data_IF_573239268398
#
_entry.id   IF_573239268398
#
_cell.length_a   1.000
_cell.length_b   1.000
_cell.length_c   1.000
_cell.angle_alpha   90.00
_cell.angle_beta   90.00
_cell.angle_gamma   90.00
#
_symmetry.space_group_name_H-M   'P 1'
#
loop_
_entity.id
_entity.type
_entity.pdbx_description
1 polymer ?
#
# COMPACT_ATOMS: atom_id res chain seq x y z
N UNK A 1 -2.36 -17.26 14.64
CA UNK A 1 -3.04 -17.37 13.59
C UNK A 1 -1.98 -16.22 12.63
N UNK A 2 -1.64 -17.06 11.74
CA UNK A 2 -0.82 -15.63 10.47
C UNK A 2 -2.10 -14.42 9.88
N UNK A 3 -1.72 -13.58 9.60
CA UNK A 3 -2.83 -13.09 9.01
C UNK A 3 -3.23 -13.18 7.69
N UNK A 4 -4.30 -13.66 7.12
CA UNK A 4 -4.43 -13.50 5.98
C UNK A 4 -4.23 -12.75 4.97
N UNK A 5 -3.49 -12.71 3.38
CA UNK A 5 -2.61 -12.65 2.62
C UNK A 5 -3.85 -11.35 2.31
N UNK A 6 -5.27 -11.59 2.15
CA UNK A 6 -5.87 -10.32 1.90
C UNK A 6 -6.19 -9.45 3.22
N UNK A 7 -5.79 -9.93 4.26
CA UNK A 7 -5.94 -9.11 5.71
C UNK A 7 -4.88 -7.63 5.82
N UNK A 8 -6.24 -6.80 5.66
CA UNK A 8 -5.46 -5.14 5.44
C UNK A 8 -5.93 -4.06 6.73
N UNK A 9 -6.56 -5.04 7.87
CA UNK A 9 -6.99 -4.68 8.95
C UNK A 9 -8.41 -3.58 8.93
N UNK A 10 -8.80 -3.48 9.66
CA UNK A 10 -10.15 -2.59 9.87
C UNK A 10 -9.92 -0.53 9.76
N UNK A 11 -8.50 -0.40 10.43
CA UNK A 11 -8.18 0.64 11.18
C UNK A 11 -6.87 1.49 10.82
N UNK A 12 -6.31 2.78 10.32
CA UNK A 12 -5.28 2.88 10.10
C UNK A 12 -4.15 2.52 11.05
N UNK A 13 -4.53 2.20 12.72
CA UNK A 13 -3.58 1.62 13.30
C UNK A 13 -3.16 0.06 13.39
N UNK A 14 -4.41 -0.62 12.85
CA UNK A 14 -4.01 -2.26 12.46
C UNK A 14 -3.68 -2.64 10.99
N UNK A 15 -3.93 -1.24 10.17
CA UNK A 15 -2.78 -1.35 8.72
C UNK A 15 -1.37 -1.15 8.84
N UNK A 16 -1.37 -0.28 9.44
CA UNK A 16 0.15 0.15 9.88
C UNK A 16 0.82 -1.32 10.88
N UNK A 17 0.49 -1.97 11.81
CA UNK A 17 0.66 -2.87 12.16
C UNK A 17 1.24 -4.37 11.20
N UNK A 18 -0.31 -4.09 10.59
CA UNK A 18 0.27 -5.05 9.39
C UNK A 18 0.91 -4.86 8.52
N UNK A 19 1.50 -3.86 7.80
CA UNK A 19 2.55 -3.25 7.31
C UNK A 19 4.46 -3.50 8.08
N UNK A 20 4.13 -3.20 9.60
CA UNK A 20 5.24 -3.44 9.97
C UNK A 20 5.66 -4.65 10.20
N UNK A 21 4.59 -5.59 10.71
CA UNK A 21 4.71 -7.11 10.18
C UNK A 21 5.20 -7.63 8.83
N UNK A 22 4.81 -6.93 7.74
CA UNK A 22 4.64 -7.35 6.51
C UNK A 22 6.39 -7.65 6.35
N UNK A 23 7.01 -5.96 6.64
CA UNK A 23 7.78 -5.39 6.82
C UNK A 23 9.19 -5.87 6.81
N UNK A 24 8.77 -6.86 8.00
CA UNK A 24 9.94 -7.59 9.20
C UNK A 24 9.96 -8.99 8.04
N UNK A 25 9.10 -9.57 7.86
CA UNK A 25 8.89 -10.67 6.93
C UNK A 25 9.68 -10.85 5.62
N UNK A 26 9.58 -9.91 4.63
CA UNK A 26 10.02 -9.27 3.41
C UNK A 26 12.01 -8.77 4.09
N UNK A 27 12.13 -8.51 5.22
CA UNK A 27 13.35 -8.66 5.49
C UNK A 27 14.11 -9.73 5.60
N UNK A 28 13.87 -10.83 6.54
CA UNK A 28 13.88 -12.25 6.88
C UNK A 28 13.99 -12.92 5.52
N UNK A 29 13.20 -12.60 4.54
CA UNK A 29 13.20 -13.24 3.20
C UNK A 29 14.28 -12.54 2.26
N UNK A 30 14.87 -11.13 2.48
CA UNK A 30 15.41 -10.68 2.04
C UNK A 30 16.87 -11.35 2.32
N UNK A 31 17.16 -11.86 3.68
CA UNK A 31 18.56 -12.36 4.05
C UNK A 31 18.70 -14.54 3.85
N UNK A 32 17.31 -14.53 3.03
CA UNK A 32 17.48 -15.82 2.38
C UNK A 32 17.71 -15.86 0.67
N UNK A 33 17.55 -14.84 0.18
CA UNK A 33 18.15 -14.43 -1.13
C UNK A 33 19.46 -14.97 -1.55
N UNK A 34 20.52 -14.49 -0.95
CA UNK A 34 21.75 -15.23 -0.72
C UNK A 34 21.91 -16.75 -0.85
N UNK A 35 21.45 -17.50 0.33
CA UNK A 35 21.49 -18.55 0.17
C UNK A 35 20.67 -19.57 -1.10
N UNK A 36 19.38 -18.81 -1.92
CA UNK A 36 18.81 -19.47 -2.58
C UNK A 36 19.53 -18.78 -4.18
N UNK A 37 20.28 -17.62 -4.39
CA UNK A 37 21.37 -17.51 -5.33
C UNK A 37 22.00 -18.60 -5.41
N UNK A 38 23.06 -18.71 -4.35
CA UNK A 38 23.62 -20.13 -3.87
C UNK A 38 23.55 -21.57 -4.61
N UNK A 39 22.07 -22.09 -4.01
CA UNK A 39 21.58 -22.59 -4.36
C UNK A 39 21.22 -23.40 -5.89
N UNK A 40 20.86 -22.12 -6.55
CA UNK A 40 20.57 -22.28 -8.18
C UNK A 40 21.82 -22.29 -8.54
N UNK A 41 22.86 -21.06 -8.49
CA UNK A 41 24.29 -21.51 -8.85
C UNK A 41 24.44 -22.99 -8.94
N UNK A 42 24.51 -23.69 -7.60
CA UNK A 42 25.10 -25.25 -7.53
C UNK A 42 24.27 -25.59 -8.84
N UNK A 43 22.85 -25.76 -9.01
CA UNK A 43 22.01 -26.60 -9.01
C UNK A 43 22.57 -26.01 -10.94
N UNK A 44 22.54 -25.33 -11.09
CA UNK A 44 23.43 -25.18 -12.76
C UNK A 44 24.42 -25.72 -12.99
N UNK A 45 25.34 -25.61 -11.87
CA UNK A 45 27.20 -26.46 -11.97
C UNK A 45 26.87 -27.81 -11.95
N UNK A 46 25.60 -28.71 -11.34
CA UNK A 46 25.53 -29.85 -11.55
C UNK A 46 24.87 -30.10 -12.63
N UNK A 47 23.95 -29.25 -13.26
CA UNK A 47 23.45 -29.83 -14.64
C UNK A 47 24.66 -30.11 -15.89
N UNK A 48 25.85 -29.00 -15.52
CA UNK A 48 26.80 -29.07 -16.59
C UNK A 48 27.62 -30.52 -16.34
N UNK A 49 28.10 -31.15 -15.26
CA UNK A 49 28.21 -32.40 -15.12
C UNK A 49 27.61 -33.40 -15.06
N UNK A 50 26.24 -33.77 -15.37
CA UNK A 50 25.52 -35.07 -15.18
C UNK A 50 25.92 -35.97 -16.33
N UNK A 51 25.74 -37.34 -16.49
CA UNK A 51 26.09 -38.46 -16.75
C UNK A 51 25.70 -38.38 -18.56
N UNK A 52 24.23 -38.03 -18.44
CA UNK A 52 23.55 -38.15 -19.45
C UNK A 52 22.58 -36.53 -19.36
N UNK A 53 21.95 -36.87 -20.70
CA UNK A 53 20.88 -35.88 -21.06
C UNK A 53 19.89 -35.41 -20.58
N UNK A 54 19.36 -36.83 -20.37
CA UNK A 54 18.05 -37.26 -19.49
C UNK A 54 18.30 -36.21 -18.06
N UNK A 55 19.13 -36.45 -17.28
CA UNK A 55 19.11 -36.38 -15.90
C UNK A 55 19.84 -34.70 -16.14
N UNK A 56 20.25 -34.13 -16.91
CA UNK A 56 21.11 -32.48 -17.00
C UNK A 56 19.70 -32.00 -17.22
N UNK A 57 18.49 -32.48 -18.13
CA UNK A 57 17.05 -31.67 -18.58
C UNK A 57 16.49 -31.91 -17.06
N UNK A 58 16.53 -32.54 -16.32
CA UNK A 58 15.63 -32.90 -14.76
C UNK A 58 16.10 -31.46 -13.90
N UNK A 59 17.38 -31.60 -13.78
CA UNK A 59 18.15 -30.60 -13.10
C UNK A 59 17.75 -29.22 -12.92
N UNK A 60 18.11 -28.98 -14.43
CA UNK A 60 17.73 -27.52 -15.19
C UNK A 60 16.09 -27.32 -15.12
N UNK A 61 15.05 -28.61 -15.13
CA UNK A 61 13.68 -28.20 -14.89
C UNK A 61 13.83 -28.09 -13.31
N UNK A 62 13.98 -28.45 -12.28
CA UNK A 62 14.29 -28.30 -11.13
C UNK A 62 14.73 -26.90 -10.57
N UNK A 63 15.77 -26.21 -10.80
CA UNK A 63 16.60 -24.97 -11.16
C UNK A 63 15.17 -24.44 -11.54
N UNK A 64 15.22 -24.27 -12.81
CA UNK A 64 14.29 -23.18 -13.22
C UNK A 64 12.41 -23.35 -12.37
N UNK A 65 12.21 -24.44 -12.02
CA UNK A 65 10.67 -24.05 -10.89
C UNK A 65 11.35 -23.88 -9.91
N UNK A 66 12.43 -23.99 -8.91
CA UNK A 66 12.49 -23.21 -7.67
C UNK A 66 12.45 -21.50 -8.13
N UNK A 67 13.67 -20.97 -8.86
CA UNK A 67 13.91 -19.95 -9.62
C UNK A 67 12.46 -19.02 -9.83
N UNK A 68 11.72 -19.89 -10.69
CA UNK A 68 10.00 -19.53 -10.30
C UNK A 68 9.28 -19.07 -9.44
N UNK A 69 9.20 -19.91 -8.66
CA UNK A 69 8.37 -20.54 -7.33
C UNK A 69 9.07 -18.85 -6.31
N UNK A 70 10.39 -18.72 -6.63
CA UNK A 70 11.16 -17.89 -5.63
C UNK A 70 10.76 -16.53 -6.08
N UNK A 71 10.34 -15.97 -7.41
CA UNK A 71 10.19 -14.73 -8.13
C UNK A 71 8.75 -14.34 -7.78
N UNK A 72 8.17 -15.51 -8.22
CA UNK A 72 6.50 -15.27 -7.62
C UNK A 72 5.84 -15.30 -6.46
N UNK A 73 6.75 -15.73 -5.32
CA UNK A 73 6.96 -14.98 -3.86
C UNK A 73 6.93 -13.90 -3.62
N UNK A 74 8.56 -13.14 -4.42
CA UNK A 74 8.28 -11.99 -4.16
C UNK A 74 7.40 -11.33 -4.67
N UNK A 75 7.00 -11.24 -5.84
CA UNK A 75 6.55 -10.55 -6.64
C UNK A 75 4.75 -10.35 -5.64
N UNK A 76 4.13 -11.81 -5.35
CA UNK A 76 2.94 -11.28 -3.90
C UNK A 76 3.14 -10.51 -2.90
N UNK A 77 4.43 -11.16 -2.61
CA UNK A 77 4.88 -10.15 -1.11
C UNK A 77 5.00 -8.74 -1.63
N UNK A 78 5.72 -8.41 -2.85
CA UNK A 78 5.48 -7.23 -3.31
C UNK A 78 4.00 -6.36 -3.53
N UNK A 79 3.53 -6.91 -4.45
CA UNK A 79 1.61 -6.68 -4.29
C UNK A 79 1.05 -6.35 -2.80
N UNK A 80 1.60 -7.10 -1.87
CA UNK A 80 0.29 -6.96 -0.55
C UNK A 80 1.32 -5.98 0.38
N UNK A 81 2.83 -5.75 -0.03
CA UNK A 81 3.56 -4.32 0.80
C UNK A 81 2.86 -3.24 -0.02
N UNK A 82 2.39 -3.21 -1.34
CA UNK A 82 1.68 -2.12 -2.04
C UNK A 82 0.09 -2.06 -1.33
N UNK A 83 -0.47 -2.96 -1.09
CA UNK A 83 -1.85 -2.66 -0.77
C UNK A 83 -2.33 -2.43 0.79
N UNK A 84 -0.96 -2.80 1.59
CA UNK A 84 -0.68 -2.31 3.28
C UNK A 84 -1.01 -1.18 3.58
N UNK A 85 0.44 -0.04 2.54
CA UNK A 85 0.35 1.48 1.61
C UNK A 85 -0.89 2.10 1.72
N UNK A 86 -1.50 1.60 0.97
CA UNK A 86 -2.95 1.95 0.45
C UNK A 86 -4.00 1.62 1.00
N UNK A 87 -3.97 0.91 2.33
CA UNK A 87 -4.92 0.67 2.98
C UNK A 87 -4.67 2.07 4.16
N UNK A 88 -2.95 1.91 4.71
CA UNK A 88 -2.94 2.89 6.03
C UNK A 88 -3.24 4.10 5.81
N UNK A 89 -2.35 4.56 3.73
CA UNK A 89 -3.15 5.66 3.56
C UNK A 89 -4.65 6.39 3.74
N UNK A 90 -5.45 5.23 2.94
CA UNK A 90 -7.08 5.17 3.13
C UNK A 90 -7.50 5.78 4.36
N UNK A 91 -7.16 4.31 5.22
CA UNK A 91 -7.84 4.80 6.48
C UNK A 91 -7.95 6.22 7.35
N UNK A 92 -6.13 6.57 6.89
CA UNK A 92 -5.98 8.10 7.90
C UNK A 92 -6.83 8.85 6.78
N UNK A 93 -6.84 9.06 5.43
CA UNK A 93 -7.54 10.09 4.91
C UNK A 93 -9.09 10.12 5.14
N UNK A 94 -9.42 8.84 4.95
CA UNK A 94 -11.20 8.74 5.71
C UNK A 94 -11.44 9.08 7.29
N UNK A 95 -10.63 8.79 8.43
CA UNK A 95 -10.56 9.20 9.53
C UNK A 95 -10.68 10.68 9.70
N UNK A 96 -9.61 11.58 8.75
CA UNK A 96 -9.56 13.27 8.54
C UNK A 96 -10.86 13.51 8.06
N UNK A 97 -11.61 12.99 6.90
CA UNK A 97 -12.71 13.37 6.31
C UNK A 97 -13.87 13.35 7.57
N UNK A 98 -13.77 11.66 8.10
CA UNK A 98 -15.21 11.81 8.97
C UNK A 98 -15.09 12.41 10.12
N UNK A 99 -13.62 12.90 10.77
CA UNK A 99 -13.46 14.22 11.84
C UNK A 99 -14.16 15.55 11.23
N UNK A 100 -13.57 15.96 9.94
CA UNK A 100 -14.01 17.03 9.47
C UNK A 100 -16.10 17.02 9.12
N UNK A 101 -16.61 15.83 8.90
CA UNK A 101 -18.00 15.91 8.77
C UNK A 101 -18.48 15.60 10.10
N UNK A 102 -18.37 15.27 11.23
CA UNK A 102 -18.40 15.38 12.54
C UNK A 102 -18.42 16.29 13.07
N UNK A 103 -17.62 17.12 12.33
CA UNK A 103 -17.27 18.72 13.20
C UNK A 103 -18.66 19.48 12.73
N UNK A 104 -18.74 19.39 11.53
CA UNK A 104 -20.01 20.17 11.09
C UNK A 104 -21.48 19.80 10.94
N UNK A 105 -20.94 18.12 11.19
CA UNK A 105 -22.90 17.46 12.15
C UNK A 105 -22.73 17.29 13.37
N UNK A 106 -21.83 18.44 14.66
CA UNK A 106 -22.43 18.33 15.06
C UNK A 106 -23.41 19.02 16.31
N UNK A 107 -24.16 18.10 17.28
CA UNK A 107 -25.27 19.07 17.86
C UNK A 107 -25.23 20.11 17.98
N UNK A 108 -24.23 20.96 18.33
CA UNK A 108 -23.97 22.19 18.34
C UNK A 108 -24.21 23.20 17.43
N UNK A 109 -24.89 22.86 16.12
CA UNK A 109 -25.34 22.85 14.67
C UNK A 109 -26.46 22.81 15.10
N UNK A 110 -27.28 21.70 16.44
CA UNK A 110 -28.76 21.68 16.64
C UNK A 110 -29.83 22.06 17.10
N UNK A 111 -28.88 23.02 18.01
CA UNK A 111 -29.87 23.88 19.13
C UNK A 111 -30.44 25.71 18.27
N UNK A 112 -31.36 25.76 17.83
CA UNK A 112 -31.57 27.35 18.10
C UNK A 112 -31.07 27.37 16.44
N UNK A 113 -30.97 27.38 15.13
CA UNK A 113 -31.07 28.11 14.31
C UNK A 113 -32.77 29.45 13.78
N UNK A 114 -32.51 30.09 14.20
CA UNK A 114 -33.61 31.34 13.83
C UNK A 114 -34.60 31.89 14.70
N UNK A 115 -34.21 31.12 16.16
CA UNK A 115 -35.55 31.55 17.43
C UNK A 115 -35.00 33.05 17.76
N UNK A 116 -33.55 33.51 17.01
CA UNK A 116 -32.90 34.30 17.42
C UNK A 116 -31.68 35.17 16.35
N UNK A 117 -32.35 36.89 16.83
CA UNK A 117 -30.96 37.86 15.37
C UNK A 117 -29.41 36.80 16.08
N UNK A 118 -29.49 37.18 17.51
CA UNK A 118 -28.14 36.26 18.15
C UNK A 118 -27.64 34.96 17.35
N UNK A 119 -28.89 34.32 17.27
CA UNK A 119 -28.86 32.82 16.90
C UNK A 119 -28.41 32.97 15.06
N UNK A 120 -28.87 33.67 14.07
CA UNK A 120 -28.23 33.85 12.87
C UNK A 120 -27.13 34.88 12.98
N UNK A 121 -26.51 35.68 13.33
CA UNK A 121 -25.11 36.26 14.18
C UNK A 121 -24.29 34.88 13.66
N UNK A 122 -24.71 33.95 14.85
CA UNK A 122 -23.75 32.83 14.75
C UNK A 122 -23.63 31.87 13.96
N UNK A 123 -24.73 31.98 12.86
CA UNK A 123 -24.87 30.84 12.13
C UNK A 123 -23.88 31.87 11.00
N UNK A 124 -24.03 33.02 10.83
CA UNK A 124 -23.27 33.35 9.59
C UNK A 124 -21.74 33.54 9.68
N UNK A 125 -21.19 33.46 11.23
CA UNK A 125 -20.29 33.06 11.45
C UNK A 125 -19.44 31.91 11.63
N UNK A 126 -20.11 30.60 11.98
CA UNK A 126 -20.08 29.74 11.53
C UNK A 126 -19.29 29.37 10.38
N UNK A 127 -20.49 29.81 9.51
CA UNK A 127 -20.26 29.76 8.08
C UNK A 127 -19.34 30.11 7.47
N UNK A 128 -19.30 31.53 7.64
CA UNK A 128 -18.10 32.03 7.01
C UNK A 128 -16.08 31.25 7.69
N UNK A 129 -16.44 30.54 9.08
CA UNK A 129 -15.31 30.52 9.76
C UNK A 129 -14.99 28.40 9.01
N UNK A 130 -16.04 27.60 8.58
CA UNK A 130 -16.00 26.53 7.93
C UNK A 130 -15.89 26.67 6.56
N UNK A 131 -16.68 27.80 5.83
CA UNK A 131 -16.51 28.07 3.93
C UNK A 131 -15.68 29.14 4.00
N UNK A 132 -14.70 30.08 4.66
CA UNK A 132 -13.69 31.03 4.81
C UNK A 132 -13.06 29.95 3.58
N UNK A 133 -12.30 30.60 2.34
CA UNK A 133 -11.35 29.86 1.51
C UNK A 133 -10.37 29.79 2.32
N UNK A 134 -10.31 27.96 2.69
CA UNK A 134 -8.77 27.15 2.91
C UNK A 134 -8.28 27.35 1.62
N UNK A 135 -7.17 28.82 1.16
CA UNK A 135 -6.56 28.81 0.28
C UNK A 135 -5.37 28.22 0.85
N UNK A 136 -5.31 27.02 1.14
CA UNK A 136 -3.84 26.20 1.54
C UNK A 136 -3.94 24.80 1.16
N UNK A 137 -5.26 24.19 1.08
CA UNK A 137 -5.17 22.57 0.95
C UNK A 137 -5.80 21.94 -0.19
N UNK A 138 -6.58 22.04 -1.07
CA UNK A 138 -7.06 22.50 -2.43
C UNK A 138 -5.73 22.00 -3.09
N UNK A 139 -4.37 22.59 -2.75
CA UNK A 139 -3.29 21.96 -3.78
C UNK A 139 -2.54 20.95 -3.64
N UNK A 140 -2.88 20.03 -2.41
CA UNK A 140 -2.31 18.60 -2.08
C UNK A 140 -3.05 17.22 -3.01
N UNK A 141 -4.40 17.89 -3.19
CA UNK A 141 -5.03 16.63 -3.73
C UNK A 141 -4.86 16.59 -5.55
N UNK A 142 -4.53 18.13 -6.03
CA UNK A 142 -4.04 17.93 -7.06
C UNK A 142 -2.58 17.22 -7.69
N UNK A 143 -1.63 17.27 -6.11
CA UNK A 143 -0.45 16.81 -6.35
C UNK A 143 -0.21 15.75 -6.20
N UNK A 144 -1.49 15.10 -6.14
CA UNK A 144 -1.34 13.60 -5.99
C UNK A 144 -1.33 12.75 -6.99
N UNK A 145 -1.95 13.49 -8.15
CA UNK A 145 -3.16 12.86 -8.94
C UNK A 145 -2.03 13.60 -10.42
N UNK A 146 -1.78 14.59 -10.21
CA UNK A 146 -0.62 14.78 -11.31
C UNK A 146 1.01 14.30 -10.94
N UNK A 147 1.57 13.23 -10.81
CA UNK A 147 2.55 12.50 -10.86
C UNK A 147 2.77 11.65 -12.07
N UNK A 148 4.11 12.03 -12.84
CA UNK A 148 4.91 12.28 -14.40
C UNK A 148 4.28 11.17 -15.05
N UNK A 149 2.70 11.23 -16.31
CA UNK A 149 2.78 10.32 -17.17
C UNK A 149 4.07 10.70 -18.25
N UNK A 150 5.27 10.33 -18.36
CA UNK A 150 5.82 9.81 -19.42
C UNK A 150 7.46 9.52 -19.24
N UNK A 151 7.73 8.45 -19.45
CA UNK A 151 8.71 7.85 -20.72
C UNK A 151 9.01 6.39 -20.70
N UNK A 152 7.58 5.90 -21.43
CA UNK A 152 8.19 4.36 -21.94
C UNK A 152 8.39 5.12 -22.91
N UNK A 153 9.76 5.21 -23.52
CA UNK A 153 9.69 5.29 -25.11
C UNK A 153 10.03 3.81 -25.46
N UNK A 154 9.39 3.90 -26.69
CA UNK A 154 9.10 2.28 -27.01
C UNK A 154 10.43 1.99 -27.71
N UNK A 155 10.76 0.53 -27.29
CA UNK A 155 11.51 -0.32 -27.62
C UNK A 155 10.95 -1.43 -28.68
N UNK A 156 10.81 -0.82 -30.06
CA UNK A 156 10.93 -2.41 -31.10
C UNK A 156 11.54 -2.00 -32.31
N UNK A 157 11.74 -3.02 -33.31
CA UNK A 157 11.90 -4.05 -33.09
C UNK A 157 13.59 -4.18 -33.06
#
# INVERSE_FOLDING_TARGET
MEPDLYNIGKSAAEAEYLKEIHTTLVRKLAEKQTQISELLSRAEELVSQQPTEGQAMVYSAMSSSLNKAWRELLEVLGKRGHLLEMAADCFVNADAVCAAARRITDPSFSADWGDSVESIERLIQVFFTLFSPRTSAVTFVEQTLTGPTQKFLCISP
#
